data_IF_134479240182
#
_entry.id   IF_134479240182
#
_cell.length_a   1.000
_cell.length_b   1.000
_cell.length_c   1.000
_cell.angle_alpha   90.00
_cell.angle_beta   90.00
_cell.angle_gamma   90.00
#
_symmetry.space_group_name_H-M   'P 1'
#
loop_
_entity.id
_entity.type
_entity.pdbx_description
1 polymer ?
#
# COMPACT_ATOMS: atom_id res chain seq x y z
N UNK A 1 -45.81 -3.65 69.50
CA UNK A 1 -44.65 -3.99 69.06
C UNK A 1 -44.82 -3.91 66.82
N UNK A 2 -44.76 -3.10 66.39
CA UNK A 2 -44.98 -2.92 64.99
C UNK A 2 -43.62 -2.92 64.09
N UNK A 3 -43.86 -4.14 63.53
CA UNK A 3 -42.58 -4.69 62.64
C UNK A 3 -42.59 -3.50 60.97
N UNK A 4 -41.37 -2.90 61.00
CA UNK A 4 -41.24 -2.20 60.01
C UNK A 4 -40.41 -2.96 59.55
N UNK A 5 -41.29 -3.03 58.46
CA UNK A 5 -40.41 -3.93 56.69
C UNK A 5 -39.64 -2.76 56.27
N UNK A 6 -38.66 -2.93 56.12
CA UNK A 6 -37.49 -2.55 55.45
C UNK A 6 -37.56 -3.15 53.86
N UNK A 7 -38.06 -2.56 52.83
CA UNK A 7 -37.69 -2.70 51.40
C UNK A 7 -36.74 -2.22 50.74
N UNK A 8 -35.50 -2.63 50.67
CA UNK A 8 -34.61 -2.30 49.86
C UNK A 8 -34.70 -2.27 48.52
N UNK A 9 -35.16 -1.52 48.34
CA UNK A 9 -34.89 -1.63 46.18
C UNK A 9 -33.27 -1.26 46.04
N UNK A 10 -32.70 -2.44 45.27
CA UNK A 10 -31.85 -2.59 44.62
C UNK A 10 -32.03 -2.12 43.30
N UNK A 11 -31.64 -0.87 42.87
CA UNK A 11 -31.60 -0.54 41.47
C UNK A 11 -30.06 -0.79 40.89
N UNK A 12 -30.34 -1.97 40.06
CA UNK A 12 -29.24 -2.13 39.13
C UNK A 12 -29.24 -1.03 38.15
N UNK A 13 -27.92 -0.18 38.22
CA UNK A 13 -27.79 0.68 37.05
C UNK A 13 -27.30 -0.67 36.26
N UNK A 14 -27.74 -0.92 35.02
CA UNK A 14 -26.58 -1.59 34.25
C UNK A 14 -26.31 -0.38 33.50
N UNK A 15 -24.92 -0.01 33.27
CA UNK A 15 -24.22 1.10 32.39
C UNK A 15 -24.24 0.21 31.51
N UNK A 16 -24.65 0.56 30.53
CA UNK A 16 -24.51 0.34 29.19
C UNK A 16 -23.56 1.33 29.07
N UNK A 17 -21.83 0.55 29.15
CA UNK A 17 -21.59 1.40 28.73
C UNK A 17 -21.10 0.98 26.85
N UNK A 18 -21.81 2.03 26.16
CA UNK A 18 -21.29 2.07 24.55
C UNK A 18 -19.87 2.29 24.83
N UNK A 19 -18.80 1.20 23.94
CA UNK A 19 -17.38 1.58 23.69
C UNK A 19 -17.44 2.84 22.75
N UNK A 20 -17.01 3.83 23.36
CA UNK A 20 -17.13 5.07 22.65
C UNK A 20 -15.92 4.82 20.99
N UNK A 21 -15.92 5.06 19.77
CA UNK A 21 -15.11 4.44 19.23
C UNK A 21 -13.76 5.12 19.73
N UNK A 22 -12.83 4.29 19.44
CA UNK A 22 -11.26 4.32 19.56
C UNK A 22 -10.76 5.26 18.65
N UNK A 23 -10.82 4.69 17.12
CA UNK A 23 -9.88 4.94 15.74
C UNK A 23 -10.97 5.75 15.14
N UNK A 24 -12.20 5.42 15.03
CA UNK A 24 -13.29 6.04 13.93
C UNK A 24 -13.56 7.43 14.48
N UNK A 25 -13.59 8.39 13.38
CA UNK A 25 -13.64 10.18 13.78
C UNK A 25 -14.75 10.01 13.24
N UNK A 26 -15.07 9.61 12.03
CA UNK A 26 -16.37 9.94 10.92
C UNK A 26 -16.03 9.09 9.72
N UNK A 27 -17.12 8.83 8.80
CA UNK A 27 -17.76 8.55 7.76
C UNK A 27 -18.96 8.84 7.04
N UNK A 28 -18.17 8.85 5.71
CA UNK A 28 -19.39 9.43 4.27
C UNK A 28 -19.60 8.61 3.29
N UNK A 29 -20.90 8.04 2.95
CA UNK A 29 -21.16 7.15 1.59
C UNK A 29 -21.13 8.12 0.56
N UNK A 30 -19.84 8.61 -0.02
CA UNK A 30 -19.57 8.97 -1.63
C UNK A 30 -19.89 8.23 -2.52
N UNK A 31 -20.29 7.20 -2.68
CA UNK A 31 -20.64 6.67 -4.25
C UNK A 31 -21.05 5.40 -3.78
N UNK A 32 -22.08 5.29 -4.77
CA UNK A 32 -23.10 3.72 -5.09
C UNK A 32 -22.54 3.43 -6.42
N UNK A 33 -22.02 2.12 -6.15
CA UNK A 33 -22.14 1.48 -7.95
C UNK A 33 -22.90 0.13 -7.93
N UNK A 34 -24.05 0.07 -8.51
CA UNK A 34 -24.62 -1.14 -9.13
C UNK A 34 -23.96 -1.74 -10.47
N UNK A 35 -24.01 -3.44 -9.91
CA UNK A 35 -23.81 -4.04 -11.08
C UNK A 35 -23.52 -4.21 -12.36
N UNK A 36 -24.53 -2.80 -12.96
CA UNK A 36 -24.76 -2.69 -13.91
C UNK A 36 -23.86 -1.59 -14.43
N UNK A 37 -23.57 -0.48 -13.74
CA UNK A 37 -22.53 0.63 -13.35
C UNK A 37 -21.17 0.14 -13.73
N UNK A 38 -20.52 -1.02 -12.67
CA UNK A 38 -19.79 -1.15 -12.81
C UNK A 38 -19.16 -1.74 -13.98
N UNK A 39 -20.47 -3.13 -14.71
CA UNK A 39 -20.41 -3.82 -16.22
C UNK A 39 -19.74 -2.69 -16.88
N UNK A 40 -20.23 -1.32 -16.76
CA UNK A 40 -19.95 -0.30 -18.13
C UNK A 40 -19.07 0.22 -17.63
N UNK A 41 -18.07 0.38 -16.70
CA UNK A 41 -16.62 0.77 -16.20
C UNK A 41 -16.07 0.00 -16.70
N UNK A 42 -16.35 -1.48 -16.33
CA UNK A 42 -15.59 -2.64 -17.17
C UNK A 42 -15.13 -2.61 -18.66
N UNK A 43 -16.20 -2.52 -19.04
CA UNK A 43 -16.54 -2.64 -20.66
C UNK A 43 -15.35 -0.77 -21.14
N UNK A 44 -15.55 0.34 -20.55
CA UNK A 44 -14.67 1.26 -21.00
C UNK A 44 -13.29 1.47 -20.80
N UNK A 45 -12.89 0.65 -19.68
CA UNK A 45 -11.70 0.32 -18.88
C UNK A 45 -11.08 -1.13 -19.63
N UNK A 46 -11.87 -1.85 -20.63
CA UNK A 46 -11.42 -3.12 -20.86
C UNK A 46 -11.04 -4.50 -20.09
N UNK A 47 -11.66 -4.00 -18.72
CA UNK A 47 -11.20 -5.24 -17.72
C UNK A 47 -12.21 -6.39 -18.02
N UNK A 48 -11.27 -7.35 -18.40
CA UNK A 48 -12.19 -8.62 -18.48
C UNK A 48 -12.75 -9.15 -17.34
N UNK A 49 -13.94 -9.28 -17.27
CA UNK A 49 -15.00 -9.73 -16.24
C UNK A 49 -14.45 -11.18 -15.79
N UNK A 50 -13.76 -11.94 -16.52
CA UNK A 50 -13.45 -13.18 -16.02
C UNK A 50 -12.37 -13.29 -15.18
N UNK A 51 -11.30 -12.24 -14.96
CA UNK A 51 -10.17 -11.98 -14.14
C UNK A 51 -11.12 -10.98 -13.11
N UNK A 52 -11.84 -9.58 -13.24
CA UNK A 52 -12.47 -9.05 -11.99
C UNK A 52 -13.89 -9.48 -12.14
N UNK A 53 -14.75 -10.54 -11.88
CA UNK A 53 -16.15 -10.47 -11.83
C UNK A 53 -16.86 -9.50 -11.17
N UNK A 54 -17.84 -9.16 -11.69
CA UNK A 54 -19.15 -8.06 -10.91
C UNK A 54 -20.40 -9.50 -10.68
N UNK A 55 -20.28 -8.99 -9.22
CA UNK A 55 -21.14 -9.82 -8.54
C UNK A 55 -22.01 -9.32 -7.67
N UNK A 56 -21.57 -8.35 -7.26
CA UNK A 56 -21.86 -7.86 -6.21
C UNK A 56 -22.32 -5.92 -6.47
N UNK A 57 -23.46 -5.62 -6.09
CA UNK A 57 -23.10 -4.17 -5.85
C UNK A 57 -22.15 -3.49 -5.30
N UNK A 58 -22.06 -2.09 -4.99
CA UNK A 58 -20.86 -1.67 -4.13
C UNK A 58 -20.91 -0.26 -3.47
N UNK A 59 -21.12 0.20 -1.81
CA UNK A 59 -20.97 1.27 -1.49
C UNK A 59 -19.45 1.82 -1.21
N UNK A 60 -19.26 2.86 -1.10
CA UNK A 60 -17.87 3.47 -1.34
C UNK A 60 -18.14 4.67 -0.06
N UNK A 61 -17.22 4.45 0.74
CA UNK A 61 -16.94 5.17 2.04
C UNK A 61 -15.77 6.20 2.12
N UNK A 62 -15.92 7.48 2.48
CA UNK A 62 -14.73 7.96 3.08
C UNK A 62 -14.76 7.49 4.09
N UNK A 63 -13.32 7.53 5.02
CA UNK A 63 -13.67 7.03 6.37
C UNK A 63 -12.41 7.86 7.39
N UNK A 64 -12.70 8.66 8.18
CA UNK A 64 -11.56 9.59 8.53
C UNK A 64 -11.77 8.86 10.25
N UNK A 65 -9.92 8.69 10.50
CA UNK A 65 -9.60 7.90 11.46
C UNK A 65 -8.44 8.83 11.95
N UNK A 66 -8.08 8.28 13.58
CA UNK A 66 -7.26 8.24 14.24
C UNK A 66 -6.44 7.67 14.42
N UNK A 67 -4.93 7.97 14.52
CA UNK A 67 -3.43 7.06 14.19
C UNK A 67 -2.56 7.80 14.87
N UNK A 68 -1.81 7.06 15.70
CA UNK A 68 -0.37 7.50 16.24
C UNK A 68 0.69 7.98 15.50
N UNK A 69 0.78 9.04 15.41
CA UNK A 69 2.37 9.83 14.78
C UNK A 69 3.34 9.24 15.41
N UNK A 70 4.96 9.65 14.89
CA UNK A 70 5.78 8.83 15.30
C UNK A 70 6.40 9.25 16.78
N UNK A 71 5.75 10.30 17.12
CA UNK A 71 6.07 10.81 18.86
C UNK A 71 5.11 10.57 19.41
N UNK A 72 4.11 9.48 19.07
CA UNK A 72 3.05 8.88 19.76
C UNK A 72 1.97 9.75 20.04
N UNK A 73 2.12 10.57 19.54
CA UNK A 73 0.82 12.03 19.46
C UNK A 73 -0.44 11.23 18.49
N UNK A 74 -1.65 11.93 18.53
CA UNK A 74 -2.71 11.42 17.89
C UNK A 74 -3.16 12.21 16.78
N UNK A 75 -3.40 11.93 15.65
CA UNK A 75 -3.22 12.56 14.04
C UNK A 75 -4.79 11.97 13.35
N UNK A 76 -5.16 12.50 12.81
CA UNK A 76 -6.04 12.17 11.80
C UNK A 76 -5.31 11.96 10.79
N UNK A 77 -5.79 11.03 10.21
CA UNK A 77 -6.24 9.83 9.02
C UNK A 77 -7.00 9.61 8.07
N UNK A 78 -7.59 9.75 6.77
CA UNK A 78 -8.06 9.03 6.11
C UNK A 78 -7.64 8.06 5.18
N UNK A 79 -8.86 6.97 4.33
CA UNK A 79 -8.91 6.46 3.67
C UNK A 79 -10.22 5.95 3.00
N UNK A 80 -10.34 5.24 2.13
CA UNK A 80 -11.67 4.75 1.26
C UNK A 80 -12.04 3.43 1.17
N UNK A 81 -13.46 3.04 1.59
CA UNK A 81 -13.67 1.97 2.00
C UNK A 81 -14.92 1.14 1.26
N UNK A 82 -14.53 -0.02 0.52
CA UNK A 82 -15.50 -0.31 -0.59
C UNK A 82 -16.21 -1.62 0.50
N UNK A 83 -17.30 -1.47 0.32
CA UNK A 83 -18.21 -2.35 1.12
C UNK A 83 -19.48 -3.14 -0.30
N UNK A 84 -19.35 -4.37 -0.37
CA UNK A 84 -20.01 -5.54 -1.33
C UNK A 84 -21.43 -5.42 -0.55
N UNK A 85 -22.27 -5.06 -1.22
CA UNK A 85 -23.82 -5.70 -0.82
C UNK A 85 -23.98 -7.02 -0.74
N UNK A 86 -23.57 -7.55 0.39
CA UNK A 86 -24.11 -9.16 0.78
C UNK A 86 -23.93 -9.36 1.81
N UNK A 87 -24.69 -10.43 2.04
CA UNK A 87 -25.49 -10.90 3.72
C UNK A 87 -24.25 -11.23 4.21
N UNK A 88 -23.39 -12.60 3.86
CA UNK A 88 -22.78 -12.92 4.28
C UNK A 88 -21.40 -12.25 4.60
N UNK A 89 -20.85 -13.13 5.67
CA UNK A 89 -19.61 -12.96 6.23
C UNK A 89 -18.67 -12.69 4.89
N UNK A 90 -17.41 -11.67 5.23
CA UNK A 90 -16.57 -11.30 3.98
C UNK A 90 -14.74 -11.40 4.02
N UNK A 91 -13.92 -11.48 3.17
CA UNK A 91 -13.03 -11.06 3.67
C UNK A 91 -12.59 -9.59 3.57
N UNK A 92 -11.46 -9.30 4.50
CA UNK A 92 -11.05 -7.79 4.18
C UNK A 92 -9.65 -7.95 3.05
N UNK A 93 -9.79 -6.79 2.18
CA UNK A 93 -8.54 -6.87 1.50
C UNK A 93 -8.21 -5.65 1.72
N UNK A 94 -6.75 -5.39 2.05
CA UNK A 94 -6.16 -4.14 1.97
C UNK A 94 -5.40 -3.92 0.69
N UNK A 95 -5.12 -2.93 0.16
CA UNK A 95 -4.31 -2.09 -0.89
C UNK A 95 -3.60 -0.82 -0.93
N UNK A 96 -2.60 -1.07 -0.46
CA UNK A 96 -1.53 -0.04 -0.06
C UNK A 96 -1.28 0.74 -1.90
N UNK A 97 -1.32 2.05 -1.81
CA UNK A 97 -1.23 2.77 -3.00
C UNK A 97 -0.11 2.78 -3.71
N UNK A 98 0.09 3.28 -4.77
CA UNK A 98 1.97 3.45 -5.61
C UNK A 98 2.27 5.65 -4.77
N UNK A 99 3.70 5.81 -5.21
CA UNK A 99 3.96 7.04 -4.94
C UNK A 99 2.80 8.01 -5.58
N UNK A 100 2.56 9.09 -4.08
CA UNK A 100 1.78 10.29 -4.64
C UNK A 100 2.59 10.99 -3.89
N UNK A 101 2.97 12.39 -4.88
CA UNK A 101 3.28 14.16 -3.78
C UNK A 101 2.16 14.94 -3.41
N UNK A 102 1.19 14.68 -4.28
CA UNK A 102 0.01 15.22 -4.13
C UNK A 102 -1.21 14.98 -2.30
N UNK A 103 -1.23 16.10 -2.04
CA UNK A 103 -2.35 15.35 -0.88
C UNK A 103 -3.75 15.05 -1.23
N UNK A 104 -4.03 15.75 -2.17
CA UNK A 104 -5.56 16.27 -2.31
C UNK A 104 -6.00 14.33 -3.05
N UNK A 105 -6.86 14.39 -3.13
CA UNK A 105 -7.16 12.46 -3.47
C UNK A 105 -8.85 12.77 -3.19
N UNK A 106 -9.57 12.17 -4.61
CA UNK A 106 -11.06 12.15 -4.82
C UNK A 106 -10.97 10.95 -4.71
N UNK A 107 -12.56 10.83 -4.37
CA UNK A 107 -12.69 8.88 -5.02
C UNK A 107 -12.94 9.56 -6.60
N UNK A 108 -12.66 8.62 -7.28
CA UNK A 108 -12.63 8.61 -8.69
C UNK A 108 -12.31 7.14 -9.59
N UNK A 109 -14.01 7.23 -10.22
CA UNK A 109 -13.80 5.97 -11.46
C UNK A 109 -12.66 5.72 -12.17
N UNK A 110 -11.73 6.59 -12.29
CA UNK A 110 -10.93 7.15 -13.56
C UNK A 110 -9.10 6.75 -12.59
N UNK A 111 -9.22 6.91 -11.65
CA UNK A 111 -8.33 6.16 -10.97
C UNK A 111 -7.98 4.55 -10.98
N UNK A 112 -6.93 3.93 -11.32
CA UNK A 112 -7.06 2.53 -11.69
C UNK A 112 -6.58 1.91 -10.67
N UNK A 113 -6.14 2.70 -9.30
CA UNK A 113 -5.76 1.89 -8.49
C UNK A 113 -7.25 1.62 -7.18
N UNK A 114 -7.59 3.13 -7.31
CA UNK A 114 -9.25 2.67 -6.63
C UNK A 114 -10.48 1.89 -7.59
N UNK A 115 -9.81 1.57 -8.53
CA UNK A 115 -10.61 0.46 -10.03
C UNK A 115 -10.22 -0.92 -9.40
N UNK A 116 -8.96 -1.01 -8.68
CA UNK A 116 -8.48 -2.02 -8.00
C UNK A 116 -9.72 -2.60 -6.66
N UNK A 117 -9.86 -1.74 -5.91
CA UNK A 117 -10.47 -2.11 -4.63
C UNK A 117 -11.75 -2.28 -4.92
N UNK A 118 -12.35 -1.54 -6.25
CA UNK A 118 -13.98 -1.55 -6.76
C UNK A 118 -14.00 -2.85 -7.39
N UNK A 119 -12.87 -3.90 -8.24
CA UNK A 119 -12.80 -5.02 -8.41
C UNK A 119 -12.86 -6.19 -7.39
N UNK A 120 -12.23 -5.99 -6.31
CA UNK A 120 -11.92 -6.82 -5.28
C UNK A 120 -13.57 -6.77 -4.56
N UNK A 121 -13.55 -5.85 -4.49
CA UNK A 121 -15.79 -5.36 -3.75
C UNK A 121 -16.54 -6.13 -4.45
N UNK A 122 -16.42 -5.67 -5.22
CA UNK A 122 -17.47 -6.47 -6.26
C UNK A 122 -17.69 -7.96 -6.48
N UNK A 123 -16.60 -8.26 -6.26
CA UNK A 123 -15.94 -10.21 -6.02
C UNK A 123 -16.05 -10.59 -4.72
N UNK A 124 -16.84 -9.50 -3.71
CA UNK A 124 -17.04 -10.00 -2.38
C UNK A 124 -16.24 -9.78 -1.79
N UNK A 125 -15.34 -8.97 -1.91
CA UNK A 125 -13.92 -8.53 -0.26
C UNK A 125 -14.16 -7.54 0.01
N UNK A 126 -14.20 -7.10 1.18
CA UNK A 126 -14.40 -5.70 1.95
C UNK A 126 -13.05 -4.67 1.87
N UNK A 127 -12.63 -3.95 0.66
CA UNK A 127 -11.62 -3.48 0.50
C UNK A 127 -11.54 -2.20 1.05
N UNK A 128 -10.26 -2.03 1.77
CA UNK A 128 -9.51 -1.16 2.27
C UNK A 128 -8.67 -0.87 2.12
N UNK A 129 -8.76 0.91 1.43
CA UNK A 129 -7.34 1.70 0.42
C UNK A 129 -7.12 2.74 1.63
N UNK A 130 -6.27 2.88 2.75
CA UNK A 130 -5.40 3.83 3.35
C UNK A 130 -4.85 4.89 2.64
N UNK A 131 -4.81 5.99 3.00
CA UNK A 131 -4.29 7.46 2.25
C UNK A 131 -2.85 7.54 2.73
N UNK A 132 -2.39 6.53 3.33
CA UNK A 132 -1.16 6.93 4.73
C UNK A 132 -1.03 7.88 4.88
N UNK A 133 -0.26 8.46 6.16
CA UNK A 133 -0.60 9.38 6.75
C UNK A 133 0.41 11.01 6.00
N UNK A 134 -0.64 12.08 5.64
CA UNK A 134 -0.35 13.41 5.66
C UNK A 134 -0.79 13.21 4.03
N UNK A 135 -1.32 12.66 3.87
CA UNK A 135 -2.36 12.61 1.97
C UNK A 135 -3.65 12.21 2.26
N UNK A 136 -4.38 12.58 1.49
CA UNK A 136 -5.86 12.59 1.24
C UNK A 136 -6.18 13.66 2.66
N UNK A 137 -7.36 13.49 3.78
CA UNK A 137 -7.70 14.18 4.69
C UNK A 137 -6.88 14.34 5.94
N UNK A 138 -5.61 13.69 5.88
CA UNK A 138 -4.51 13.05 6.86
C UNK A 138 -3.70 14.34 7.13
N UNK A 139 -3.69 14.32 8.37
CA UNK A 139 -2.65 15.52 8.80
C UNK A 139 -1.53 15.23 9.08
N UNK A 140 -0.31 15.69 9.33
CA UNK A 140 1.09 15.76 9.09
C UNK A 140 1.69 15.67 7.18
N UNK A 141 2.81 14.93 7.35
CA UNK A 141 3.21 14.75 6.16
C UNK A 141 3.39 13.50 6.16
N UNK A 142 3.36 13.18 4.54
CA UNK A 142 3.90 11.79 3.97
C UNK A 142 5.22 11.54 4.60
N UNK A 143 5.27 10.36 4.77
CA UNK A 143 6.71 9.46 5.39
C UNK A 143 6.92 8.71 3.96
N UNK A 144 7.65 8.92 3.33
CA UNK A 144 7.90 8.22 1.71
C UNK A 144 8.64 6.91 2.42
N UNK A 145 8.29 5.69 2.10
CA UNK A 145 9.12 4.57 2.04
C UNK A 145 9.55 4.11 3.91
N UNK A 146 8.72 4.86 4.66
CA UNK A 146 8.79 4.88 6.18
C UNK A 146 8.08 3.43 6.55
N UNK A 147 8.58 2.31 6.76
CA UNK A 147 8.05 1.02 6.62
C UNK A 147 6.80 0.80 7.57
N UNK A 148 7.31 1.94 9.30
CA UNK A 148 6.49 1.82 10.42
C UNK A 148 4.91 2.62 10.21
N UNK A 149 5.20 3.73 9.50
CA UNK A 149 4.00 4.44 8.78
C UNK A 149 2.97 4.28 8.04
N UNK A 150 4.00 3.50 6.99
CA UNK A 150 3.08 2.88 5.60
C UNK A 150 2.36 1.84 6.48
N UNK A 151 3.09 0.76 7.59
CA UNK A 151 2.15 -0.14 8.05
C UNK A 151 0.99 0.63 8.93
N UNK A 152 1.20 1.44 10.01
CA UNK A 152 0.19 1.95 11.16
C UNK A 152 -0.58 2.29 10.19
N UNK A 153 -0.93 3.33 8.71
CA UNK A 153 -1.55 3.48 7.98
C UNK A 153 -2.79 1.86 8.11
N UNK A 154 -2.44 1.36 7.39
CA UNK A 154 -3.68 -0.21 7.29
C UNK A 154 -3.76 -0.57 8.65
N UNK A 155 -3.17 -0.57 9.84
CA UNK A 155 -3.38 -1.03 11.05
C UNK A 155 -4.53 -0.28 11.75
N UNK A 156 -4.02 0.99 11.82
CA UNK A 156 -5.36 1.97 12.31
C UNK A 156 -6.67 2.16 11.20
N UNK A 157 -6.58 2.05 9.98
CA UNK A 157 -7.54 2.08 9.45
C UNK A 157 -8.57 1.21 9.56
N UNK A 158 -7.99 -0.24 9.95
CA UNK A 158 -8.20 -1.52 10.28
C UNK A 158 -9.27 -1.55 11.27
N UNK A 159 -8.76 -1.11 12.24
CA UNK A 159 -9.27 -0.66 13.46
C UNK A 159 -10.91 0.17 13.58
N UNK A 160 -10.55 1.34 12.58
CA UNK A 160 -11.66 2.36 12.47
C UNK A 160 -12.56 1.39 11.30
N UNK A 161 -12.45 0.80 10.92
CA UNK A 161 -13.58 -0.03 9.63
C UNK A 161 -14.15 -1.38 10.00
N UNK A 162 -13.43 -1.74 11.36
CA UNK A 162 -13.90 -2.62 12.12
C UNK A 162 -15.32 -2.21 13.14
N UNK A 163 -14.72 -0.59 13.51
CA UNK A 163 -16.00 -0.24 14.08
C UNK A 163 -17.01 0.89 13.49
N UNK A 164 -16.92 0.75 12.67
CA UNK A 164 -17.84 1.40 11.43
C UNK A 164 -18.37 0.32 10.98
N UNK A 165 -18.02 -1.14 10.95
CA UNK A 165 -18.93 -2.60 10.64
C UNK A 165 -19.53 -2.35 11.15
N UNK A 166 -19.67 -2.03 12.61
CA UNK A 166 -20.52 -2.44 13.94
C UNK A 166 -21.99 -1.88 13.44
N UNK A 167 -21.88 -0.80 13.10
CA UNK A 167 -22.78 0.88 13.09
C UNK A 167 -23.34 0.56 11.92
N UNK A 168 -22.66 -0.24 10.20
CA UNK A 168 -23.27 -0.44 9.30
C UNK A 168 -23.76 -1.42 8.80
N UNK A 169 -23.67 -2.91 10.21
CA UNK A 169 -23.67 -3.78 10.40
C UNK A 169 -23.70 -4.66 8.84
N UNK A 170 -21.62 -4.32 8.60
CA UNK A 170 -21.23 -5.20 7.82
C UNK A 170 -20.42 -6.57 8.79
N UNK A 171 -20.65 -7.85 8.41
CA UNK A 171 -19.40 -8.99 9.05
C UNK A 171 -18.09 -9.31 7.94
N UNK A 172 -17.43 -9.35 8.84
CA UNK A 172 -16.20 -9.96 8.38
C UNK A 172 -16.28 -11.43 8.50
N UNK A 173 -15.60 -12.28 8.16
CA UNK A 173 -15.23 -13.38 8.04
C UNK A 173 -13.48 -13.85 9.13
N UNK A 174 -12.89 -13.12 9.46
CA UNK A 174 -11.70 -12.80 10.25
C UNK A 174 -10.51 -12.96 9.26
N UNK A 175 -10.96 -13.56 7.83
CA UNK A 175 -9.58 -13.66 7.24
C UNK A 175 -9.24 -11.90 6.85
N UNK A 176 -7.77 -11.39 6.69
CA UNK A 176 -7.38 -10.19 6.21
C UNK A 176 -6.22 -10.52 5.18
N UNK A 177 -6.24 -10.14 3.43
CA UNK A 177 -5.66 -9.97 2.78
C UNK A 177 -4.76 -8.66 2.39
N UNK A 178 -3.52 -8.60 2.34
CA UNK A 178 -2.70 -7.36 2.43
C UNK A 178 -1.74 -7.29 1.00
N UNK A 179 -2.00 -6.46 0.31
CA UNK A 179 -1.65 -6.23 -0.98
C UNK A 179 -1.28 -4.50 -1.39
N UNK A 180 -0.81 -4.29 -2.64
CA UNK A 180 -0.05 -3.00 -3.07
C UNK A 180 1.01 -3.35 -4.14
N UNK A 181 0.89 -1.92 -4.46
CA UNK A 181 1.96 -1.53 -5.92
C UNK A 181 2.89 -0.84 -5.67
N UNK A 182 4.10 -1.24 -5.76
CA UNK A 182 5.44 -0.16 -6.16
C UNK A 182 5.24 0.49 -4.42
N UNK A 183 5.59 1.36 -4.13
CA UNK A 183 5.75 1.78 -2.56
C UNK A 183 4.56 1.16 -1.64
N UNK A 184 3.07 0.85 -2.47
CA UNK A 184 2.18 0.10 -1.83
C UNK A 184 2.65 -1.18 -1.74
N UNK A 185 3.27 -1.83 -2.32
CA UNK A 185 3.91 -3.52 -2.33
C UNK A 185 4.62 -3.23 -0.92
N UNK A 186 5.98 -2.35 -1.08
CA UNK A 186 6.78 -1.75 0.89
C UNK A 186 5.48 -1.75 1.71
N UNK A 187 4.68 -1.16 1.50
CA UNK A 187 3.69 -0.63 2.43
C UNK A 187 2.98 -2.61 2.73
N UNK A 188 2.22 -2.68 1.85
CA UNK A 188 1.22 -4.33 2.07
C UNK A 188 2.43 -5.12 3.18
N UNK A 189 3.84 -5.44 2.62
CA UNK A 189 5.11 -6.42 3.54
C UNK A 189 5.20 -5.64 4.55
N UNK A 190 5.28 -4.64 4.93
CA UNK A 190 5.45 -3.72 6.01
C UNK A 190 4.35 -3.94 6.78
N UNK A 191 3.09 -3.71 6.23
CA UNK A 191 1.55 -4.23 7.14
C UNK A 191 2.01 -5.35 7.71
N UNK A 192 2.19 -6.48 7.06
CA UNK A 192 2.08 -8.19 7.61
C UNK A 192 3.18 -7.84 8.63
N UNK A 193 4.16 -7.23 8.33
CA UNK A 193 5.35 -7.65 9.34
C UNK A 193 4.75 -6.81 10.89
N UNK A 194 4.07 -5.75 11.01
CA UNK A 194 3.27 -5.13 11.39
C UNK A 194 2.41 -5.79 12.60
N UNK A 195 1.56 -6.22 11.86
CA UNK A 195 0.22 -7.05 12.21
C UNK A 195 0.46 -8.48 12.70
N UNK A 196 1.79 -9.19 12.12
CA UNK A 196 1.81 -10.07 12.55
C UNK A 196 2.54 -9.94 14.26
N UNK A 197 3.88 -8.78 14.65
CA UNK A 197 4.03 -8.80 15.10
C UNK A 197 2.86 -7.78 16.46
N UNK A 198 1.95 -7.34 16.07
CA UNK A 198 1.26 -7.17 17.05
C UNK A 198 0.10 -8.12 17.91
N UNK A 199 -0.14 -8.98 16.68
CA UNK A 199 -1.04 -10.06 16.89
C UNK A 199 -2.02 -9.87 17.45
N UNK A 200 -2.74 -9.15 16.89
CA UNK A 200 -4.50 -8.57 17.41
C UNK A 200 -5.46 -9.99 16.62
N UNK A 201 -6.34 -10.72 17.86
CA UNK A 201 -6.30 -11.93 17.37
C UNK A 201 -7.60 -11.80 16.59
N UNK A 202 -8.05 -10.47 16.35
CA UNK A 202 -9.29 -9.90 15.56
C UNK A 202 -8.39 -9.87 14.39
N UNK A 203 -7.39 -9.40 13.83
CA UNK A 203 -7.15 -9.42 12.50
C UNK A 203 -5.61 -10.07 11.97
N UNK A 204 -5.91 -11.69 11.74
CA UNK A 204 -4.81 -12.86 11.71
C UNK A 204 -4.47 -12.62 9.57
N UNK A 205 -3.25 -12.33 9.48
CA UNK A 205 -3.11 -12.31 8.10
C UNK A 205 -3.22 -13.24 7.33
N UNK A 206 -4.16 -13.48 6.50
CA UNK A 206 -4.43 -14.89 5.63
C UNK A 206 -3.41 -14.96 4.34
N UNK A 207 -3.22 -13.98 3.86
CA UNK A 207 -1.97 -14.08 2.97
C UNK A 207 -1.45 -12.86 2.17
N UNK A 208 -0.40 -12.47 1.98
CA UNK A 208 0.11 -11.00 1.15
C UNK A 208 0.71 -11.42 -0.11
N UNK A 209 0.82 -10.22 -1.12
CA UNK A 209 0.89 -10.56 -2.02
C UNK A 209 1.61 -9.07 -2.56
N UNK A 210 2.61 -8.68 -1.97
CA UNK A 210 3.29 -7.64 -2.77
C UNK A 210 4.13 -7.13 -3.57
N UNK A 211 3.64 -6.31 -4.43
CA UNK A 211 4.13 -6.16 -5.77
C UNK A 211 5.12 -5.18 -6.80
N UNK A 212 6.06 -5.41 -7.11
CA UNK A 212 7.19 -4.34 -7.00
C UNK A 212 7.18 -3.50 -5.78
N UNK A 213 7.51 -3.73 -4.73
CA UNK A 213 8.30 -2.82 -3.90
C UNK A 213 9.87 -2.64 -3.62
N UNK A 214 10.12 -1.81 -3.10
CA UNK A 214 11.42 -1.80 -2.31
C UNK A 214 11.92 -2.04 -1.72
N UNK A 215 12.06 -3.25 -1.18
CA UNK A 215 11.70 -4.37 -0.08
C UNK A 215 13.54 -4.12 0.45
N UNK A 216 14.41 -4.17 -0.63
CA UNK A 216 16.09 -3.71 -0.54
C UNK A 216 16.55 -2.92 -0.35
N UNK A 217 15.94 -1.82 0.58
CA UNK A 217 16.09 -0.57 0.17
C UNK A 217 17.94 0.42 0.45
N UNK A 218 18.80 -0.58 1.00
CA UNK A 218 20.08 -0.16 1.15
C UNK A 218 21.05 -1.22 -0.04
N UNK A 219 20.57 -2.04 -0.33
CA UNK A 219 20.92 -3.17 -1.33
C UNK A 219 20.91 -2.71 -2.46
N UNK A 220 19.78 -3.42 -3.26
CA UNK A 220 18.91 -2.85 -4.64
C UNK A 220 18.59 -1.70 -5.11
N UNK A 221 18.10 -1.05 -4.07
CA UNK A 221 17.21 0.22 -4.62
C UNK A 221 18.59 1.59 -4.30
N UNK A 222 19.19 1.26 -3.09
CA UNK A 222 20.33 2.70 -3.40
C UNK A 222 20.99 2.73 -4.53
N UNK A 223 21.36 1.99 -4.91
CA UNK A 223 21.98 1.89 -6.43
C UNK A 223 21.31 2.77 -7.41
N UNK A 224 20.47 3.15 -7.48
CA UNK A 224 19.55 4.32 -8.16
C UNK A 224 19.91 5.83 -7.93
N UNK A 225 20.11 5.95 -6.87
CA UNK A 225 20.69 7.11 -5.61
C UNK A 225 21.89 7.68 -6.76
N UNK A 226 23.02 6.70 -7.40
CA UNK A 226 24.47 6.80 -7.84
C UNK A 226 24.00 6.62 -9.61
N UNK A 227 22.99 6.67 -10.22
CA UNK A 227 23.18 6.42 -11.55
C UNK A 227 22.20 6.67 -12.53
N UNK A 228 22.15 6.78 -13.39
CA UNK A 228 20.71 7.54 -14.40
C UNK A 228 19.19 6.45 -13.66
N UNK A 229 18.48 7.50 -14.04
CA UNK A 229 16.97 6.77 -13.09
C UNK A 229 15.86 7.50 -13.66
N UNK A 230 15.15 6.85 -13.90
CA UNK A 230 13.63 7.70 -14.79
C UNK A 230 12.99 8.59 -13.47
N UNK A 231 13.13 7.75 -12.47
CA UNK A 231 12.10 8.66 -11.47
C UNK A 231 13.37 9.33 -9.90
N UNK A 232 14.18 10.50 -10.85
CA UNK A 232 15.25 10.70 -9.79
C UNK A 232 14.40 12.01 -8.60
N UNK A 233 13.47 12.28 -8.52
CA UNK A 233 12.87 12.67 -7.61
C UNK A 233 12.46 12.18 -6.17
N UNK A 234 12.69 10.78 -6.39
CA UNK A 234 12.63 9.88 -5.35
C UNK A 234 13.54 9.98 -3.97
N UNK A 235 14.69 9.93 -4.70
CA UNK A 235 15.75 10.20 -3.48
C UNK A 235 15.57 11.88 -2.58
N UNK A 236 15.26 12.66 -2.81
CA UNK A 236 14.92 13.92 -2.38
C UNK A 236 13.57 13.72 -1.71
N UNK A 237 12.52 13.48 -2.11
CA UNK A 237 10.81 12.58 -1.17
C UNK A 237 11.36 11.55 -0.36
N UNK A 238 12.58 11.42 -0.60
CA UNK A 238 13.09 10.10 0.81
C UNK A 238 13.66 10.81 1.40
N UNK A 239 14.70 11.76 1.90
CA UNK A 239 15.91 12.30 2.03
C UNK A 239 14.97 13.67 3.21
N UNK A 240 13.43 14.06 2.59
CA UNK A 240 12.71 14.71 3.03
C UNK A 240 11.43 14.27 4.23
N UNK A 241 11.54 13.02 4.05
CA UNK A 241 10.66 11.71 4.48
C UNK A 241 11.71 11.43 5.93
N UNK A 242 12.76 11.11 5.56
CA UNK A 242 13.39 10.41 6.89
C UNK A 242 14.15 11.49 7.40
N UNK A 243 14.25 12.86 7.12
CA UNK A 243 14.46 13.97 8.12
C UNK A 243 13.53 14.05 8.86
N UNK A 244 12.22 14.35 8.10
CA UNK A 244 10.77 14.31 9.24
C UNK A 244 10.62 12.72 10.56
N UNK A 245 11.24 11.90 9.64
CA UNK A 245 10.90 10.24 10.52
C UNK A 245 11.84 9.99 11.82
N UNK A 246 12.89 10.80 11.03
CA UNK A 246 14.31 10.06 12.27
C UNK A 246 15.29 11.58 12.42
N UNK A 247 15.02 12.62 12.18
CA UNK A 247 16.22 13.74 12.31
C UNK A 247 17.51 13.22 11.98
N UNK A 248 17.71 12.61 10.66
CA UNK A 248 18.83 12.14 9.93
C UNK A 248 19.97 12.67 9.82
N UNK A 249 19.85 14.15 10.27
CA UNK A 249 20.42 15.34 9.87
C UNK A 249 20.37 16.51 11.04
N UNK A 250 20.84 16.44 12.41
CA UNK A 250 20.33 16.93 13.67
C UNK A 250 20.51 18.49 13.27
N UNK A 251 21.46 18.52 12.75
CA UNK A 251 22.07 20.31 13.12
C UNK A 251 21.50 21.22 11.38
N UNK A 252 20.75 20.41 10.91
CA UNK A 252 19.93 20.79 9.34
C UNK A 252 18.58 21.39 9.72
N UNK A 253 18.14 22.67 10.29
CA UNK A 253 17.21 23.66 10.46
C UNK A 253 16.12 23.04 9.05
N UNK A 254 16.99 23.64 7.90
CA UNK A 254 16.35 23.90 6.46
C UNK A 254 16.20 22.28 5.94
N UNK A 255 16.02 21.43 5.62
CA UNK A 255 16.03 20.09 4.99
C UNK A 255 16.40 20.56 3.37
N UNK A 256 15.91 21.42 3.02
CA UNK A 256 16.00 21.63 1.43
C UNK A 256 17.61 22.50 1.30
N UNK A 257 17.98 22.98 2.47
CA UNK A 257 19.45 23.75 2.23
C UNK A 257 20.48 22.34 1.60
N UNK A 258 20.18 21.26 1.94
CA UNK A 258 21.27 19.98 1.56
C UNK A 258 21.32 19.58 -0.10
N UNK A 259 20.28 20.60 -0.51
CA UNK A 259 20.08 20.79 -1.70
C UNK A 259 20.83 22.03 -2.83
N UNK A 260 21.71 21.62 -3.86
CA UNK A 260 21.90 22.35 -4.57
C UNK A 260 21.03 23.30 -5.54
N UNK A 261 21.29 24.45 -5.40
CA UNK A 261 20.64 25.62 -6.73
C UNK A 261 20.25 24.63 -7.76
N UNK A 262 18.90 24.62 -8.68
CA UNK A 262 17.69 25.82 -7.38
C UNK A 262 17.07 24.75 -6.98
N UNK A 263 17.18 23.28 -6.51
CA UNK A 263 16.58 22.70 -6.12
C UNK A 263 16.18 22.60 -4.76
N UNK A 264 17.17 23.62 -3.74
CA UNK A 264 16.95 24.35 -2.30
C UNK A 264 15.90 24.59 -2.90
N UNK A 265 15.24 25.82 -3.45
CA UNK A 265 13.72 26.56 -3.84
C UNK A 265 12.87 25.63 -4.21
N UNK A 266 13.23 24.86 -5.67
CA UNK A 266 12.58 24.33 -6.27
C UNK A 266 11.47 22.97 -4.96
N UNK A 267 12.18 22.02 -5.02
CA UNK A 267 11.86 21.07 -3.66
C UNK A 267 11.11 21.21 -2.73
N UNK A 268 11.33 22.79 -2.01
CA UNK A 268 10.11 23.18 -1.28
C UNK A 268 8.49 23.17 -2.03
N UNK A 269 8.31 23.68 -3.09
CA UNK A 269 7.33 24.18 -3.36
C UNK A 269 6.56 23.36 -3.83
N UNK A 270 7.25 21.85 -4.58
CA UNK A 270 6.54 20.76 -4.86
C UNK A 270 5.79 20.08 -3.48
N UNK A 271 6.77 19.72 -2.31
CA UNK A 271 6.81 18.85 -0.94
C UNK A 271 5.84 19.57 -0.40
N UNK A 272 5.46 21.19 0.00
CA UNK A 272 5.06 21.88 0.63
C UNK A 272 4.00 23.15 0.47
N UNK A 273 4.31 23.48 -0.51
CA UNK A 273 3.37 24.64 -0.93
C UNK A 273 2.27 24.69 -2.28
N UNK A 274 2.90 24.10 -2.91
CA UNK A 274 1.80 23.09 -4.45
C UNK A 274 1.80 21.75 -4.34
N UNK A 275 1.09 21.18 -3.06
CA UNK A 275 0.54 19.81 -3.17
C UNK A 275 -0.27 19.11 -4.40
N UNK A 276 -0.37 20.23 -5.10
CA UNK A 276 -1.68 19.54 -6.69
C UNK A 276 -0.61 19.67 -7.25
N UNK A 277 0.63 19.63 -7.62
CA UNK A 277 1.35 19.06 -8.73
C UNK A 277 1.95 17.80 -8.60
N UNK A 278 2.18 17.40 -10.12
CA UNK A 278 2.55 15.84 -9.96
C UNK A 278 3.56 15.83 -10.14
N UNK A 279 4.30 15.07 -9.34
CA UNK A 279 5.53 14.09 -9.24
C UNK A 279 5.74 14.02 -11.17
N UNK A 280 5.61 13.85 -12.26
CA UNK A 280 6.22 13.75 -13.50
C UNK A 280 6.69 15.50 -13.85
N UNK A 281 5.84 16.19 -12.99
CA UNK A 281 6.19 17.33 -13.72
C UNK A 281 7.92 18.22 -12.62
N UNK A 282 7.95 17.35 -11.90
CA UNK A 282 8.75 17.33 -10.70
C UNK A 282 10.16 16.79 -11.67
N UNK A 283 10.03 15.14 -12.39
CA UNK A 283 10.87 14.68 -12.90
C UNK A 283 11.24 15.23 -14.39
N UNK A 284 10.36 15.82 -14.95
CA UNK A 284 11.00 16.80 -16.30
C UNK A 284 12.34 17.96 -15.86
N UNK A 285 12.31 18.30 -14.55
CA UNK A 285 13.02 18.93 -13.94
C UNK A 285 14.61 18.72 -13.42
N UNK A 286 14.47 17.50 -13.26
CA UNK A 286 15.70 16.87 -12.38
C UNK A 286 16.69 16.32 -13.35
N UNK A 287 17.98 16.32 -12.68
CA UNK A 287 18.95 15.88 -13.64
C UNK A 287 18.64 14.08 -13.67
N UNK A 288 19.16 13.60 -14.64
CA UNK A 288 19.04 11.87 -14.59
C UNK A 288 19.70 10.90 -13.86
N UNK A 289 20.34 11.45 -12.67
CA UNK A 289 21.42 11.16 -11.67
C UNK A 289 20.93 11.67 -10.43
N UNK A 290 20.36 10.98 -9.45
CA UNK A 290 19.43 11.74 -8.32
C UNK A 290 19.95 12.07 -7.51
N UNK A 291 21.77 11.68 -7.33
CA UNK A 291 22.61 12.18 -6.16
C UNK A 291 23.41 13.61 -6.83
N UNK A 292 23.34 13.86 -8.02
CA UNK A 292 23.62 15.37 -8.18
C UNK A 292 23.07 16.69 -8.22
N UNK A 293 21.79 16.91 -7.28
CA UNK A 293 21.20 17.75 -6.91
C UNK A 293 21.33 18.18 -5.28
N UNK A 294 22.04 17.04 -4.57
CA UNK A 294 22.78 16.67 -2.96
C UNK A 294 23.55 17.02 -3.24
N UNK A 295 24.40 17.95 -1.77
CA UNK A 295 25.69 18.68 -1.49
C UNK A 295 26.69 17.72 -1.45
N UNK A 296 28.28 17.89 -2.77
CA UNK A 296 28.84 16.83 -2.15
C UNK A 296 29.29 16.30 -1.11
N UNK A 297 29.74 17.21 0.11
CA UNK A 297 30.07 16.20 1.51
C UNK A 297 28.96 15.64 1.89
N UNK A 298 27.61 15.25 1.63
CA UNK A 298 26.25 14.86 1.48
C UNK A 298 26.45 13.37 1.14
N UNK A 299 27.09 13.12 -0.68
CA UNK A 299 27.35 12.23 -0.90
C UNK A 299 28.33 11.73 -0.62
N UNK A 300 29.00 12.50 0.22
CA UNK A 300 30.67 11.49 0.01
C UNK A 300 30.76 11.07 1.67
N UNK A 301 29.60 11.39 3.14
CA UNK A 301 28.99 11.26 3.94
C UNK A 301 28.47 9.83 3.64
N UNK A 302 27.23 9.98 2.53
CA UNK A 302 26.69 8.55 2.49
C UNK A 302 27.71 7.36 1.84
N UNK A 303 28.74 7.36 1.20
CA UNK A 303 29.43 6.87 0.46
C UNK A 303 30.83 6.00 1.33
N UNK A 304 31.11 7.19 2.34
CA UNK A 304 32.34 6.77 2.76
C UNK A 304 32.21 6.78 4.66
N UNK A 305 31.11 7.76 4.92
CA UNK A 305 30.69 7.45 6.53
C UNK A 305 29.79 6.27 7.00
N UNK A 306 29.92 5.01 7.59
CA UNK A 306 29.20 3.87 7.89
C UNK A 306 28.88 3.62 8.74
N UNK A 307 28.63 4.73 9.79
CA UNK A 307 27.93 5.97 10.95
C UNK A 307 27.07 6.65 10.43
N UNK A 308 26.97 7.12 9.38
CA UNK A 308 25.99 8.15 8.89
C UNK A 308 24.61 7.39 9.52
N UNK A 309 23.55 8.52 9.95
CA UNK A 309 22.43 8.09 10.32
C UNK A 309 21.63 7.74 9.35
N UNK A 310 21.15 8.78 8.20
CA UNK A 310 20.81 8.35 7.38
C UNK A 310 20.62 7.07 6.78
N UNK A 311 21.88 6.38 6.49
CA UNK A 311 22.10 4.86 5.84
C UNK A 311 21.29 3.84 6.63
N UNK A 312 22.01 4.24 8.26
CA UNK A 312 21.26 3.27 9.27
C UNK A 312 20.30 3.06 9.29
N UNK A 313 18.70 4.66 9.21
CA UNK A 313 17.81 4.24 9.06
C UNK A 313 17.09 3.66 7.95
N UNK A 314 17.59 4.27 6.57
CA UNK A 314 17.68 3.50 5.38
C UNK A 314 16.87 1.67 5.99
N UNK A 315 18.49 1.38 6.59
CA UNK A 315 18.38 -0.04 6.68
C UNK A 315 17.42 -0.52 7.70
N UNK A 316 16.87 -0.21 8.50
CA UNK A 316 15.89 -0.16 9.40
C UNK A 316 14.76 -0.49 8.83
N UNK A 317 14.55 0.33 7.60
CA UNK A 317 13.17 -0.01 6.57
C UNK A 317 13.33 -1.00 5.33
N UNK A 318 14.32 -1.53 5.84
CA UNK A 318 14.36 -2.88 4.89
C UNK A 318 13.61 -4.21 4.97
N UNK A 319 12.70 -4.78 4.30
CA UNK A 319 12.22 -6.03 4.17
C UNK A 319 12.15 -7.05 3.80
N UNK A 320 13.77 -7.57 3.83
CA UNK A 320 14.37 -8.82 3.28
C UNK A 320 14.77 -9.70 4.52
N UNK A 321 14.97 -9.46 5.87
CA UNK A 321 15.35 -9.99 6.69
C UNK A 321 14.54 -10.29 8.18
N UNK A 322 12.94 -11.15 7.65
CA UNK A 322 12.61 -11.56 8.47
C UNK A 322 11.47 -13.04 8.15
N UNK A 323 11.19 -13.61 8.96
CA UNK A 323 10.32 -14.01 9.21
C UNK A 323 8.68 -14.57 8.87
N UNK A 324 8.01 -14.17 7.78
CA UNK A 324 6.61 -14.04 7.60
C UNK A 324 5.83 -15.21 8.45
N UNK A 325 5.08 -15.34 8.82
CA UNK A 325 4.12 -16.19 9.28
C UNK A 325 3.07 -16.85 8.33
N UNK A 326 2.40 -16.07 7.78
CA UNK A 326 1.45 -15.89 6.69
C UNK A 326 1.86 -16.08 5.17
N UNK A 327 1.38 -17.10 4.44
CA UNK A 327 1.73 -17.12 3.13
C UNK A 327 1.99 -15.84 2.16
N UNK A 328 3.34 -15.59 1.35
CA UNK A 328 3.94 -14.38 0.58
C UNK A 328 3.83 -15.00 -1.03
N UNK A 329 3.49 -14.07 -1.48
CA UNK A 329 3.62 -13.85 -2.70
C UNK A 329 4.01 -12.93 -3.82
N UNK A 330 5.62 -12.91 -3.75
CA UNK A 330 6.29 -11.73 -4.71
C UNK A 330 5.88 -11.82 -6.20
N UNK A 331 4.96 -10.53 -6.84
CA UNK A 331 4.92 -10.48 -7.83
C UNK A 331 5.57 -9.13 -8.79
N UNK A 332 6.53 -9.54 -10.26
CA UNK A 332 6.96 -8.72 -10.26
C UNK A 332 7.64 -8.75 -12.13
N UNK A 333 7.91 -7.78 -12.47
CA UNK A 333 8.71 -8.01 -13.98
C UNK A 333 9.99 -7.03 -14.03
N UNK A 334 10.73 -8.00 -14.65
CA UNK A 334 11.94 -8.03 -15.08
C UNK A 334 12.26 -6.87 -15.86
N UNK A 335 11.53 -6.16 -16.71
CA UNK A 335 11.48 -5.10 -17.53
C UNK A 335 11.56 -3.89 -16.25
N UNK A 336 10.87 -3.87 -15.32
CA UNK A 336 10.71 -2.48 -14.38
C UNK A 336 12.00 -1.97 -14.04
N UNK A 337 12.27 -0.70 -14.54
CA UNK A 337 13.15 -0.17 -14.51
C UNK A 337 12.84 1.70 -13.36
N UNK A 338 11.96 0.88 -12.79
CA UNK A 338 11.69 2.12 -11.77
C UNK A 338 11.97 1.86 -10.00
N UNK A 339 11.14 0.11 -9.89
CA UNK A 339 11.73 -0.46 -8.96
C UNK A 339 12.55 -1.82 -9.18
N UNK A 340 13.40 -1.22 -9.24
CA UNK A 340 14.77 -2.86 -9.64
C UNK A 340 13.65 -4.57 -9.28
N UNK A 341 13.44 -5.28 -9.97
CA UNK A 341 13.20 -6.35 -10.05
C UNK A 341 13.37 -7.49 -8.81
N UNK A 342 15.10 -7.03 -8.54
CA UNK A 342 16.18 -7.92 -7.86
C UNK A 342 15.61 -7.52 -6.36
N UNK A 343 15.00 -6.29 -5.85
CA UNK A 343 13.98 -6.02 -4.54
C UNK A 343 13.62 -7.64 -3.95
N UNK A 344 12.72 -7.86 -4.98
CA UNK A 344 12.17 -9.49 -4.89
C UNK A 344 12.43 -10.25 -5.03
N UNK A 345 13.54 -10.31 -5.68
CA UNK A 345 14.34 -11.97 -5.92
C UNK A 345 15.17 -11.46 -4.09
N UNK A 346 15.69 -11.06 -3.80
CA UNK A 346 16.81 -10.45 -2.77
C UNK A 346 15.90 -10.77 -1.62
N UNK A 347 14.85 -10.34 -1.59
CA UNK A 347 13.51 -10.33 -0.56
C UNK A 347 13.68 -12.04 -0.13
N UNK A 348 12.87 -12.69 -1.56
CA UNK A 348 13.04 -13.82 -1.49
C UNK A 348 13.89 -15.15 -0.99
N UNK A 349 15.19 -14.65 -1.80
CA UNK A 349 15.95 -15.28 -1.66
C UNK A 349 16.51 -15.29 0.06
N UNK A 350 16.95 -14.66 0.55
CA UNK A 350 17.30 -13.62 2.07
C UNK A 350 16.14 -14.75 2.99
N UNK A 351 15.04 -14.31 2.58
CA UNK A 351 13.61 -15.38 3.78
C UNK A 351 13.78 -16.80 3.42
N UNK A 352 14.02 -17.36 2.25
CA UNK A 352 14.75 -18.65 2.12
C UNK A 352 15.54 -19.16 2.72
N UNK A 353 16.66 -18.82 2.72
CA UNK A 353 17.75 -18.91 3.56
C UNK A 353 17.59 -18.95 4.91
N UNK A 354 16.63 -17.92 5.89
CA UNK A 354 16.14 -18.13 7.06
C UNK A 354 14.84 -19.30 7.46
N UNK A 355 14.73 -19.97 6.51
CA UNK A 355 13.93 -21.10 6.79
C UNK A 355 12.46 -20.71 6.17
N UNK A 356 12.17 -20.25 5.72
CA UNK A 356 10.75 -19.24 5.60
C UNK A 356 10.28 -20.30 4.04
N UNK A 357 9.12 -21.13 4.30
CA UNK A 357 8.48 -22.19 3.56
C UNK A 357 7.31 -21.66 2.46
N UNK A 358 6.31 -20.53 3.01
CA UNK A 358 5.07 -20.31 2.80
C UNK A 358 5.78 -19.01 2.31
N UNK A 359 6.72 -18.99 0.91
CA UNK A 359 6.82 -17.95 -0.05
C UNK A 359 6.87 -18.77 -1.26
N UNK A 360 6.57 -17.31 -1.91
CA UNK A 360 6.56 -17.52 -3.52
C UNK A 360 7.10 -16.39 -4.44
N UNK A 361 8.31 -16.44 -5.55
CA UNK A 361 8.07 -15.37 -6.01
C UNK A 361 7.80 -15.58 -7.52
N UNK A 362 7.21 -14.16 -8.41
CA UNK A 362 6.17 -14.31 -9.44
C UNK A 362 6.59 -13.71 -10.21
N UNK A 363 7.74 -13.93 -11.09
CA UNK A 363 8.36 -12.55 -12.20
C UNK A 363 6.71 -13.17 -13.37
N UNK A 364 6.39 -12.03 -13.89
CA UNK A 364 5.14 -12.06 -14.45
C UNK A 364 5.83 -12.04 -16.12
N UNK A 365 6.67 -11.33 -16.55
CA UNK A 365 7.58 -10.83 -17.88
C UNK A 365 8.82 -10.41 -18.07
N UNK A 366 9.82 -10.54 -18.46
CA UNK A 366 10.75 -10.62 -18.70
C UNK A 366 10.92 -9.15 -19.76
N UNK A 367 9.85 -8.50 -19.93
CA UNK A 367 9.71 -7.53 -21.33
C UNK A 367 9.44 -5.81 -20.30
N UNK A 368 8.10 -6.49 -19.20
CA UNK A 368 6.80 -5.17 -19.02
C UNK A 368 7.62 -4.48 -18.37
N UNK A 369 7.62 -2.93 -18.46
CA UNK A 369 7.85 -1.78 -17.61
C UNK A 369 7.22 -1.56 -15.83
N UNK A 370 7.26 -0.95 -15.38
CA UNK A 370 7.04 -0.88 -13.99
C UNK A 370 4.94 -0.70 -14.23
N UNK A 371 4.75 0.27 -15.02
CA UNK A 371 3.55 0.49 -14.97
C UNK A 371 2.55 -0.86 -15.95
N UNK A 372 2.94 -1.21 -16.77
CA UNK A 372 2.65 -2.14 -17.76
C UNK A 372 2.28 -3.60 -16.71
N UNK A 373 3.20 -3.85 -15.71
CA UNK A 373 3.54 -4.77 -15.22
C UNK A 373 2.58 -5.15 -14.04
N UNK A 374 1.82 -3.70 -13.89
CA UNK A 374 0.95 -3.60 -12.34
C UNK A 374 -0.67 -4.19 -12.80
N UNK A 375 -1.14 -4.14 -14.02
CA UNK A 375 -2.32 -4.95 -14.68
C UNK A 375 -1.96 -6.16 -14.09
N UNK A 376 -0.72 -7.11 -14.47
CA UNK A 376 -0.60 -8.65 -14.25
C UNK A 376 -0.19 -9.19 -12.96
N UNK A 377 0.44 -8.08 -12.01
CA UNK A 377 0.75 -8.32 -10.77
C UNK A 377 -0.84 -8.05 -10.17
N UNK A 378 -1.72 -7.78 -10.59
CA UNK A 378 -2.88 -7.32 -9.51
C UNK A 378 -3.96 -8.54 -10.14
N UNK A 379 -3.61 -9.05 -11.08
CA UNK A 379 -4.24 -10.63 -12.00
C UNK A 379 -4.13 -11.58 -10.57
N UNK A 380 -2.57 -11.71 -10.76
CA UNK A 380 -1.82 -12.62 -10.32
C UNK A 380 -2.25 -13.15 -9.00
N UNK A 381 -2.45 -11.73 -8.07
CA UNK A 381 -2.53 -11.49 -6.98
C UNK A 381 -4.13 -12.02 -6.46
N UNK A 382 -4.87 -11.41 -7.62
CA UNK A 382 -6.28 -12.38 -7.61
C UNK A 382 -6.95 -13.45 -7.74
N UNK A 383 -5.43 -13.77 -8.28
CA UNK A 383 -6.04 -15.24 -8.45
C UNK A 383 -5.31 -15.85 -7.41
N UNK A 384 -3.83 -15.38 -6.96
CA UNK A 384 -3.39 -16.17 -5.24
C UNK A 384 -4.55 -16.35 -3.90
N UNK A 385 -5.09 -14.73 -3.92
CA UNK A 385 -6.24 -14.25 -2.88
C UNK A 385 -7.51 -15.22 -2.92
N UNK A 386 -7.78 -15.93 -4.10
CA UNK A 386 -8.76 -16.61 -4.49
C UNK A 386 -8.76 -17.58 -4.42
N UNK A 387 -7.86 -18.44 -4.04
CA UNK A 387 -7.42 -19.89 -3.04
C UNK A 387 -7.41 -19.99 -1.97
N UNK A 388 -7.45 -18.76 -1.35
CA UNK A 388 -7.62 -18.41 0.34
C UNK A 388 -8.68 -18.98 0.60
N UNK A 389 -9.43 -17.53 -0.19
CA UNK A 389 -10.70 -16.85 0.59
C UNK A 389 -11.76 -18.05 0.50
N UNK A 390 -12.36 -19.02 -0.20
CA UNK A 390 -12.98 -19.89 -0.04
C UNK A 390 -12.86 -20.74 1.25
N UNK A 391 -11.79 -21.02 1.86
CA UNK A 391 -11.39 -22.18 2.53
C UNK A 391 -11.28 -22.08 3.77
N UNK A 392 -11.37 -20.94 5.11
CA UNK A 392 -11.39 -20.81 6.21
C UNK A 392 -9.73 -20.70 6.92
N UNK A 393 -10.24 -22.10 8.11
CA UNK A 393 -8.70 -21.73 8.77
C UNK A 393 -7.76 -23.13 8.15
N UNK A 394 -8.30 -23.68 7.51
CA UNK A 394 -7.97 -25.32 6.42
C UNK A 394 -8.00 -24.94 5.29
N UNK A 395 -7.32 -24.64 4.06
CA UNK A 395 -7.78 -23.95 3.23
C UNK A 395 -7.32 -25.20 2.44
N UNK A 396 -7.76 -26.41 1.88
CA UNK A 396 -7.43 -26.85 0.63
C UNK A 396 -7.33 -25.83 -0.84
N UNK A 397 -6.82 -25.85 -1.11
CA UNK A 397 -6.16 -24.77 -1.65
C UNK A 397 -6.52 -25.19 -3.24
N UNK A 398 -7.52 -24.69 -3.71
CA UNK A 398 -8.15 -25.08 -5.51
C UNK A 398 -7.14 -24.35 -6.01
N UNK A 399 -6.90 -25.32 -6.98
CA UNK A 399 -6.11 -24.31 -8.43
C UNK A 399 -7.37 -23.48 -9.00
N UNK A 400 -5.86 -22.31 -9.72
CA UNK A 400 -6.54 -21.29 -10.55
C UNK A 400 -7.26 -22.19 -11.74
N UNK A 401 -8.47 -22.20 -12.31
CA UNK A 401 -8.95 -22.58 -13.26
C UNK A 401 -7.81 -22.96 -14.54
N UNK A 402 -7.78 -24.07 -15.49
CA UNK A 402 -6.82 -23.57 -16.35
C UNK A 402 -7.30 -22.85 -17.66
N UNK A 403 -8.14 -22.65 -17.62
CA UNK A 403 -8.98 -21.67 -18.84
C UNK A 403 -8.63 -19.87 -18.15
N UNK A 404 -8.50 -19.89 -16.86
CA UNK A 404 -8.10 -18.30 -16.64
C UNK A 404 -7.25 -18.24 -16.63
N UNK A 405 -6.12 -18.92 -16.37
CA UNK A 405 -4.48 -18.94 -16.72
C UNK A 405 -3.84 -18.72 -18.20
N UNK A 406 -4.90 -19.54 -19.25
CA UNK A 406 -4.82 -19.34 -20.41
C UNK A 406 -5.16 -18.18 -20.97
N UNK A 407 -5.65 -17.71 -20.17
CA UNK A 407 -6.53 -16.48 -20.95
C UNK A 407 -5.76 -15.43 -20.59
N UNK A 408 -5.29 -15.71 -19.05
CA UNK A 408 -4.58 -14.53 -18.86
C UNK A 408 -3.04 -14.50 -19.40
N UNK A 409 -2.76 -15.71 -19.81
CA UNK A 409 -1.25 -15.42 -20.72
C UNK A 409 -1.47 -15.12 -22.53
N UNK A 410 -2.63 -15.70 -22.78
CA UNK A 410 -2.93 -14.68 -24.43
C UNK A 410 -2.87 -13.22 -24.08
N UNK A 411 -3.44 -12.54 -23.09
CA UNK A 411 -3.46 -11.46 -22.75
C UNK A 411 -2.20 -11.02 -22.78
N UNK A 412 -1.11 -11.39 -21.99
CA UNK A 412 0.00 -11.27 -21.43
C UNK A 412 0.88 -10.95 -22.84
N UNK A 413 0.65 -12.13 -23.69
CA UNK A 413 2.08 -12.32 -24.81
C UNK A 413 0.81 -11.27 -25.64
N UNK A 414 0.11 -10.36 -25.88
CA UNK A 414 -0.84 -9.94 -26.85
C UNK A 414 0.15 -8.43 -26.26
N UNK A 415 0.12 -7.77 -24.79
CA UNK A 415 0.39 -6.85 -24.33
C UNK A 415 2.04 -6.50 -24.46
N UNK A 416 2.82 -7.87 -24.11
CA UNK A 416 4.21 -8.05 -24.66
C UNK A 416 4.66 -7.86 -25.81
N UNK A 417 4.01 -8.30 -27.36
CA UNK A 417 4.09 -7.74 -28.14
C UNK A 417 4.18 -6.05 -28.52
N UNK A 418 2.79 -5.57 -28.48
CA UNK A 418 2.68 -4.07 -28.55
C UNK A 418 3.75 -3.57 -27.43
N UNK A 419 4.16 -3.72 -26.56
CA UNK A 419 5.73 -2.96 -26.17
C UNK A 419 6.67 -3.38 -26.18
N UNK A 420 7.12 -4.59 -27.18
CA UNK A 420 8.31 -4.65 -28.13
C UNK A 420 7.98 -3.99 -29.18
N UNK A 421 6.91 -4.02 -30.23
CA UNK A 421 6.59 -3.52 -31.01
C UNK A 421 6.57 -1.60 -30.87
N UNK A 422 6.34 -1.03 -29.89
CA UNK A 422 6.38 0.58 -29.49
C UNK A 422 7.90 0.88 -28.97
N UNK A 423 8.30 0.15 -28.63
CA UNK A 423 9.81 0.20 -28.15
C UNK A 423 10.92 0.12 -28.96
N UNK A 424 10.56 -1.15 -29.97
CA UNK A 424 12.04 -1.07 -31.23
C UNK A 424 11.87 -0.20 -32.03
N UNK A 425 11.06 0.91 -32.37
CA UNK A 425 10.72 2.25 -32.86
C UNK A 425 12.13 3.19 -32.21
N UNK A 426 12.15 3.47 -31.00
CA UNK A 426 13.15 4.17 -30.30
C UNK A 426 14.50 4.16 -29.96
N UNK A 427 14.48 2.28 -30.55
CA UNK A 427 15.93 1.85 -30.72
C UNK A 427 16.88 2.08 -32.17
N UNK A 428 16.23 2.90 -32.96
CA UNK A 428 16.90 3.37 -34.21
C UNK A 428 17.16 4.84 -34.19
N UNK A 429 17.71 5.70 -33.20
CA UNK A 429 18.28 7.13 -33.10
C UNK A 429 18.92 7.23 -32.17
#
# INVERSE_FOLDING_TARGET
>A
MRQIILILFLLFFTKTTFSEDQYLVSYTLVKSHTKKSISELWKKHKIPKVILPVKNDVDIYEVIYKAKWIDSTWITCSGIYYVPKIKKAAPYMMFGHGTQIQKQRDVSDGDAQQGICLGFATDGYIACYPDYYGIGKGEGRHLYQHSWSEAMSFVYMLYAVDELNKKINIKNNGQLFLTGYSQGGHASFAAQKYFEAINDSRFKVTATSPMSGAYDMTGEQEKYMFQKYPKPFYLPYLLTSYQIAYNVLPDTKNIYTIFKSPFDTLLPYFFEKNLSRSFEDLDKLMPPIPKDIVKDYLVDMYQNDTTFLFKKKLAENNLTNWKPKAPVQFCYCKGDREVNYKNSEVAYNTMKSIGVTKIKLNNLSDHLDHNTCAAFAVMATKFYFDRFKKHGDNPKMKDVPKFKKALANIIKKKEEKKYKESHHDHARF
#
